data_IF_799935915863
#
_entry.id   IF_799935915863
#
_cell.length_a   1.000
_cell.length_b   1.000
_cell.length_c   1.000
_cell.angle_alpha   90.00
_cell.angle_beta   90.00
_cell.angle_gamma   90.00
#
_symmetry.space_group_name_H-M   'P 1'
#
loop_
_entity.id
_entity.type
_entity.pdbx_description
1 polymer ?
#
# COMPACT_ATOMS: atom_id res chain seq x y z
N UNK A 1 -67.00 15.94 34.52
CA UNK A 1 -66.13 16.51 33.92
C UNK A 1 -64.72 16.37 34.13
N UNK A 2 -64.12 16.88 35.12
CA UNK A 2 -62.80 16.90 35.59
C UNK A 2 -62.06 15.80 35.22
N UNK A 3 -62.64 14.14 35.76
CA UNK A 3 -62.17 13.17 35.11
C UNK A 3 -61.31 12.83 33.85
N UNK A 4 -62.26 13.54 32.95
CA UNK A 4 -62.11 13.18 31.44
C UNK A 4 -61.40 14.10 30.83
N UNK A 5 -60.79 15.46 31.72
CA UNK A 5 -59.29 15.80 31.27
C UNK A 5 -58.17 15.16 31.46
N UNK A 6 -58.14 14.38 32.52
CA UNK A 6 -56.76 14.14 33.14
C UNK A 6 -56.54 13.07 31.95
N UNK A 7 -57.58 12.37 31.63
CA UNK A 7 -57.58 11.06 30.47
C UNK A 7 -56.80 11.63 29.30
N UNK A 8 -57.35 12.88 29.04
CA UNK A 8 -57.02 14.14 27.83
C UNK A 8 -55.62 14.08 27.90
N UNK A 9 -55.15 14.66 28.95
CA UNK A 9 -53.80 14.81 29.23
C UNK A 9 -52.93 13.80 28.68
N UNK A 10 -53.37 12.85 29.55
CA UNK A 10 -52.58 11.46 29.64
C UNK A 10 -51.84 11.14 28.23
N UNK A 11 -53.10 11.25 26.67
CA UNK A 11 -53.06 11.15 25.65
C UNK A 11 -51.79 11.64 24.57
N UNK A 12 -51.25 12.75 25.05
CA UNK A 12 -50.64 14.10 25.01
C UNK A 12 -49.50 13.53 25.19
N UNK A 13 -48.65 12.57 24.28
CA UNK A 13 -46.91 12.43 23.95
C UNK A 13 -46.72 13.63 22.88
N UNK A 14 -45.89 13.92 23.57
CA UNK A 14 -44.75 15.13 23.24
C UNK A 14 -43.61 14.43 22.64
N UNK A 15 -43.15 13.96 21.43
CA UNK A 15 -41.85 13.48 20.43
C UNK A 15 -41.07 14.96 20.91
N UNK A 16 -40.12 14.89 21.88
CA UNK A 16 -39.41 15.88 21.61
C UNK A 16 -37.57 15.33 20.70
N UNK A 17 -37.87 16.00 19.30
CA UNK A 17 -36.41 15.74 18.63
C UNK A 17 -35.40 16.93 18.90
N UNK A 18 -34.04 16.09 19.96
CA UNK A 18 -33.22 17.38 20.16
C UNK A 18 -32.13 17.37 18.87
N UNK A 19 -32.26 17.43 17.75
CA UNK A 19 -31.40 18.17 16.96
C UNK A 19 -30.57 19.30 17.36
N UNK A 20 -29.34 19.29 17.17
CA UNK A 20 -28.59 20.33 17.82
C UNK A 20 -27.77 21.24 16.60
N UNK A 21 -28.04 22.30 16.76
CA UNK A 21 -27.50 23.58 15.36
C UNK A 21 -26.23 24.11 15.61
N UNK A 22 -25.04 24.25 15.16
CA UNK A 22 -24.00 24.83 15.35
C UNK A 22 -23.69 26.14 14.58
N UNK A 23 -24.20 27.34 14.79
CA UNK A 23 -24.71 28.66 13.63
C UNK A 23 -25.56 28.08 12.85
N UNK A 24 -26.46 27.18 12.71
CA UNK A 24 -27.85 26.81 12.28
C UNK A 24 -28.75 27.14 12.82
N UNK A 25 -29.60 28.41 12.85
CA UNK A 25 -31.11 28.12 13.06
C UNK A 25 -32.33 27.54 12.49
N UNK A 26 -32.18 26.71 12.02
CA UNK A 26 -33.00 25.55 11.38
C UNK A 26 -32.41 24.05 10.96
N UNK A 27 -31.80 23.71 12.18
CA UNK A 27 -30.93 22.58 11.76
C UNK A 27 -31.82 21.47 10.50
N UNK A 28 -31.25 21.62 9.34
CA UNK A 28 -31.63 20.18 8.64
C UNK A 28 -31.63 18.41 9.03
N UNK A 29 -30.45 18.27 9.85
CA UNK A 29 -30.19 17.15 10.44
C UNK A 29 -29.98 16.84 11.98
N UNK A 30 -29.63 15.62 12.33
CA UNK A 30 -29.23 15.61 13.58
C UNK A 30 -28.00 16.33 14.26
N UNK A 31 -26.61 16.70 13.65
CA UNK A 31 -25.69 17.40 14.04
C UNK A 31 -25.68 18.40 12.75
N UNK A 32 -26.13 19.58 12.29
CA UNK A 32 -25.46 20.81 11.90
C UNK A 32 -24.92 21.61 11.53
N UNK A 33 -23.33 21.95 11.53
CA UNK A 33 -22.27 23.06 11.65
C UNK A 33 -22.34 23.49 10.49
N UNK A 34 -22.82 24.92 10.14
CA UNK A 34 -23.06 25.68 9.27
C UNK A 34 -21.68 27.10 9.41
N UNK A 35 -21.12 26.93 8.58
CA UNK A 35 -19.53 27.45 8.32
C UNK A 35 -19.98 29.01 8.10
N UNK A 36 -18.33 29.92 8.29
CA UNK A 36 -18.83 31.71 8.13
C UNK A 36 -17.68 32.00 6.79
N UNK A 37 -17.95 31.22 5.69
CA UNK A 37 -17.27 31.46 4.26
C UNK A 37 -16.70 32.50 4.11
N UNK A 38 -17.39 33.70 4.78
CA UNK A 38 -16.65 35.23 4.24
C UNK A 38 -16.45 36.19 5.90
N UNK A 39 -16.02 35.30 6.51
CA UNK A 39 -15.30 35.77 7.73
C UNK A 39 -13.96 35.04 7.79
N UNK A 40 -12.94 36.04 7.17
CA UNK A 40 -11.44 35.64 7.35
C UNK A 40 -10.91 34.73 9.14
N UNK A 41 -11.49 35.17 9.76
CA UNK A 41 -11.09 35.21 11.83
C UNK A 41 -11.79 34.32 12.09
N UNK A 42 -13.07 33.58 11.35
CA UNK A 42 -13.38 32.55 11.70
C UNK A 42 -12.76 31.20 10.81
N UNK A 43 -12.58 30.57 11.89
CA UNK A 43 -12.11 29.32 11.60
C UNK A 43 -13.24 27.88 11.48
N UNK A 44 -13.58 27.28 10.50
CA UNK A 44 -14.47 26.57 10.43
C UNK A 44 -13.91 25.15 10.67
N UNK A 45 -14.39 24.33 11.20
CA UNK A 45 -14.73 22.66 11.37
C UNK A 45 -14.48 22.37 12.60
N UNK A 46 -14.37 20.76 12.91
CA UNK A 46 -14.93 20.46 14.21
C UNK A 46 -13.55 19.74 14.49
N UNK A 47 -12.77 19.69 15.42
CA UNK A 47 -11.91 18.93 16.55
C UNK A 47 -11.97 18.23 17.07
N UNK A 48 -12.12 16.60 16.84
CA UNK A 48 -12.60 15.65 17.57
C UNK A 48 -11.71 15.59 19.25
N UNK A 49 -11.84 15.10 20.04
CA UNK A 49 -10.96 14.71 21.28
C UNK A 49 -9.83 14.53 21.15
N UNK A 50 -8.71 15.12 21.34
CA UNK A 50 -7.26 15.20 20.81
C UNK A 50 -6.49 13.91 22.03
N UNK A 51 -5.44 13.01 22.29
CA UNK A 51 -5.18 12.08 22.97
C UNK A 51 -4.05 11.59 22.56
N UNK A 52 -3.12 10.90 23.31
CA UNK A 52 -1.77 10.11 23.12
C UNK A 52 -2.64 9.04 22.89
N UNK A 53 -1.74 8.04 22.08
CA UNK A 53 -1.77 6.52 22.02
C UNK A 53 -1.87 6.08 23.28
N UNK A 54 -0.52 6.19 24.30
CA UNK A 54 -0.83 5.67 25.46
C UNK A 54 -2.04 6.18 26.62
N UNK A 55 -2.39 7.28 26.33
CA UNK A 55 -3.55 7.84 27.46
C UNK A 55 -5.22 6.98 27.03
N UNK A 56 -4.77 6.92 25.46
CA UNK A 56 -5.87 5.82 24.85
C UNK A 56 -5.66 4.41 24.73
N UNK A 57 -4.69 4.03 24.94
CA UNK A 57 -4.40 2.33 25.39
C UNK A 57 -4.80 2.10 27.03
N UNK A 58 -4.75 3.57 28.15
CA UNK A 58 -5.71 3.49 29.67
C UNK A 58 -6.76 3.23 29.43
N UNK A 59 -7.72 3.09 28.37
CA UNK A 59 -8.82 3.29 28.04
C UNK A 59 -9.87 2.25 27.32
N UNK A 60 -11.03 1.10 27.72
CA UNK A 60 -11.29 0.34 27.27
C UNK A 60 -13.19 1.13 26.76
N UNK A 61 -12.70 0.78 25.38
CA UNK A 61 -13.93 0.99 24.66
C UNK A 61 -14.85 -0.18 24.27
N UNK A 62 -16.43 0.13 25.01
CA UNK A 62 -17.08 -1.22 24.66
C UNK A 62 -17.70 -0.84 22.98
N UNK A 63 -18.39 -2.34 22.57
CA UNK A 63 -19.03 -2.61 21.36
C UNK A 63 -19.91 -1.19 21.07
N UNK A 64 -20.43 -0.96 21.80
CA UNK A 64 -21.36 0.42 22.04
C UNK A 64 -20.88 1.94 21.59
N UNK A 65 -19.54 2.21 21.38
CA UNK A 65 -18.71 3.19 21.15
C UNK A 65 -18.47 3.01 19.79
N UNK A 66 -18.75 2.05 18.86
CA UNK A 66 -18.39 2.03 17.69
C UNK A 66 -18.49 3.00 17.30
N UNK A 67 -17.83 3.91 16.04
CA UNK A 67 -17.69 5.02 15.58
C UNK A 67 -17.34 6.09 15.97
N UNK A 68 -16.64 5.98 17.22
CA UNK A 68 -16.11 7.28 17.87
C UNK A 68 -14.81 7.67 17.34
N UNK A 69 -14.74 9.08 17.09
CA UNK A 69 -13.98 9.20 16.35
C UNK A 69 -12.62 10.40 17.35
N UNK A 70 -10.95 10.03 17.07
CA UNK A 70 -10.18 10.86 17.96
C UNK A 70 -9.23 11.30 16.94
N UNK A 71 -8.22 12.42 17.73
CA UNK A 71 -7.34 12.69 16.82
C UNK A 71 -5.73 12.19 17.62
N UNK A 72 -5.31 11.33 17.16
CA UNK A 72 -4.44 10.75 18.10
C UNK A 72 -2.97 11.55 18.18
N UNK A 73 -2.33 12.30 19.03
CA UNK A 73 -1.55 13.02 18.55
C UNK A 73 0.36 12.54 18.76
N UNK A 74 0.43 11.11 19.57
CA UNK A 74 1.56 10.43 19.78
C UNK A 74 1.09 9.00 19.17
N UNK A 75 1.95 8.36 18.46
CA UNK A 75 1.64 6.64 18.49
C UNK A 75 1.87 6.00 20.14
N UNK A 76 1.17 4.83 20.46
CA UNK A 76 1.07 4.28 21.38
C UNK A 76 2.98 3.81 21.16
N UNK A 77 3.17 3.71 22.86
CA UNK A 77 4.53 2.95 23.51
C UNK A 77 4.05 1.50 23.05
N UNK A 78 3.34 1.12 23.11
CA UNK A 78 3.01 -0.94 23.29
C UNK A 78 1.64 -0.86 22.45
N UNK A 79 1.88 -1.92 21.04
CA UNK A 79 0.89 -1.72 20.02
C UNK A 79 0.13 -3.23 21.00
N UNK A 80 -0.56 -3.24 21.53
CA UNK A 80 -1.60 -3.93 21.88
C UNK A 80 -2.77 -3.59 22.15
N UNK A 81 -3.80 -5.06 22.15
CA UNK A 81 -5.52 -4.85 22.13
C UNK A 81 -6.01 -3.40 21.09
N UNK A 82 -6.66 -2.40 21.72
CA UNK A 82 -7.91 -1.99 21.07
C UNK A 82 -6.56 -1.11 20.27
N UNK A 83 -5.38 -0.49 20.49
CA UNK A 83 -4.29 0.46 19.97
C UNK A 83 -3.44 0.00 19.06
N UNK A 84 -3.72 -1.50 19.12
CA UNK A 84 -2.49 -1.92 18.20
C UNK A 84 -2.30 -1.50 16.76
N UNK A 85 -3.03 -0.65 16.05
CA UNK A 85 -2.72 0.33 14.71
C UNK A 85 -2.23 1.51 15.23
N UNK A 86 -2.19 1.84 16.44
CA UNK A 86 -2.39 3.22 16.55
C UNK A 86 -0.11 3.78 16.20
N UNK A 87 0.63 3.69 15.18
CA UNK A 87 1.83 3.43 15.10
C UNK A 87 2.00 4.88 14.73
N UNK A 88 1.01 5.99 14.35
CA UNK A 88 1.84 7.33 13.75
C UNK A 88 0.33 8.50 14.37
N UNK A 89 0.95 9.73 14.15
CA UNK A 89 0.22 10.61 15.03
C UNK A 89 -1.29 10.67 13.47
N UNK A 90 -2.49 10.85 14.07
CA UNK A 90 -3.56 11.50 12.98
C UNK A 90 -4.87 11.29 13.55
N UNK A 91 -6.15 10.95 12.72
CA UNK A 91 -7.78 10.81 12.74
C UNK A 91 -7.76 8.90 12.79
N UNK A 92 -7.92 9.00 14.27
CA UNK A 92 -8.47 7.40 14.29
C UNK A 92 -10.08 7.28 14.31
N UNK A 93 -11.04 6.30 13.90
CA UNK A 93 -12.25 5.52 14.59
C UNK A 93 -12.33 4.43 15.51
N UNK A 94 -12.89 4.09 16.22
CA UNK A 94 -12.90 2.68 17.04
C UNK A 94 -14.15 2.37 15.90
N UNK A 95 -13.98 0.86 15.91
CA UNK A 95 -14.25 -0.07 14.95
C UNK A 95 -15.55 -1.15 15.34
N UNK A 96 -15.15 -1.13 17.02
CA UNK A 96 -15.78 -2.18 18.03
C UNK A 96 -14.71 -3.18 18.45
N UNK A 97 -13.81 -3.04 18.00
CA UNK A 97 -12.51 -3.68 18.41
C UNK A 97 -11.04 -3.12 18.49
N UNK A 98 -10.62 -2.41 17.99
CA UNK A 98 -9.41 -1.29 17.15
C UNK A 98 -9.82 -0.30 16.90
N UNK A 99 -8.92 0.88 17.06
CA UNK A 99 -8.68 1.93 16.41
C UNK A 99 -8.26 2.16 15.22
N UNK A 100 -8.64 2.40 14.36
CA UNK A 100 -8.55 2.54 12.87
C UNK A 100 -7.70 3.76 12.28
N UNK A 101 -7.36 3.65 11.04
CA UNK A 101 -7.12 5.11 11.39
C UNK A 101 -7.85 5.43 9.91
N UNK A 102 -8.36 6.63 9.92
CA UNK A 102 -9.55 7.16 8.96
C UNK A 102 -9.31 7.34 7.70
N UNK A 103 -8.06 8.19 7.37
CA UNK A 103 -7.06 7.96 5.79
C UNK A 103 -5.83 8.04 6.33
N UNK A 104 -5.19 7.06 5.29
CA UNK A 104 -3.67 7.20 5.08
C UNK A 104 -3.82 7.13 3.67
N UNK A 105 -3.26 7.67 3.13
CA UNK A 105 -3.46 7.31 1.34
C UNK A 105 -2.49 6.53 1.13
N UNK A 106 -2.98 5.31 -0.03
CA UNK A 106 -2.54 3.78 -0.11
C UNK A 106 -0.61 4.46 -0.34
N UNK A 107 -0.17 3.45 0.65
CA UNK A 107 1.69 3.98 0.82
C UNK A 107 1.38 2.91 -0.69
N UNK A 108 2.33 3.16 -1.27
CA UNK A 108 2.56 2.62 -2.84
C UNK A 108 3.77 2.51 -2.37
N UNK A 109 3.97 1.14 -2.28
CA UNK A 109 5.47 -0.18 -1.99
C UNK A 109 6.28 -0.19 -3.21
N UNK A 110 7.26 0.35 -3.93
CA UNK A 110 8.10 0.56 -5.03
C UNK A 110 9.63 0.36 -4.81
N UNK A 111 10.07 -1.54 -5.15
CA UNK A 111 11.13 -1.95 -5.00
C UNK A 111 11.79 -1.61 -6.14
N UNK A 112 13.23 -0.74 -6.67
CA UNK A 112 13.33 -0.80 -7.49
C UNK A 112 15.09 -1.76 -7.48
N UNK A 113 15.10 -2.59 -8.42
CA UNK A 113 16.28 -3.74 -7.83
C UNK A 113 17.31 -3.03 -9.16
N UNK A 114 18.44 -2.76 -8.84
CA UNK A 114 19.46 -2.66 -10.19
C UNK A 114 20.10 -4.16 -10.06
N UNK A 115 20.56 -4.44 -11.12
CA UNK A 115 21.41 -5.72 -11.74
C UNK A 115 22.70 -5.28 -11.21
N UNK A 116 23.29 -5.54 -10.69
CA UNK A 116 24.90 -5.08 -10.68
C UNK A 116 25.57 -5.99 -10.86
N UNK A 117 26.64 -5.74 -11.88
CA UNK A 117 27.82 -6.86 -12.24
C UNK A 117 28.96 -7.08 -11.27
N UNK A 118 28.89 -5.62 -9.91
CA UNK A 118 30.08 -5.71 -8.90
C UNK A 118 29.73 -6.54 -8.06
N UNK A 119 28.83 -7.31 -7.64
CA UNK A 119 28.18 -7.76 -6.94
C UNK A 119 28.43 -9.81 -7.05
N UNK A 120 29.02 -10.56 -6.56
CA UNK A 120 28.57 -11.97 -6.82
C UNK A 120 27.33 -11.81 -6.70
N UNK A 121 26.84 -12.66 -8.00
CA UNK A 121 25.79 -13.64 -8.62
C UNK A 121 24.95 -14.29 -7.34
N UNK A 122 23.61 -12.95 -7.63
CA UNK A 122 22.33 -13.42 -6.59
C UNK A 122 22.38 -13.42 -5.02
N UNK A 123 23.25 -12.45 -4.69
CA UNK A 123 23.59 -11.79 -3.31
C UNK A 123 23.06 -10.44 -3.33
N UNK A 124 21.79 -9.97 -2.60
CA UNK A 124 21.12 -8.54 -2.60
C UNK A 124 21.78 -7.59 -1.60
N UNK A 125 22.01 -6.26 -2.15
CA UNK A 125 22.26 -5.60 -1.04
C UNK A 125 21.43 -4.47 -1.03
N UNK A 126 20.92 -3.65 0.16
CA UNK A 126 19.89 -2.88 0.14
C UNK A 126 20.66 -1.44 0.45
N UNK A 127 20.41 -0.72 -0.29
CA UNK A 127 21.02 0.58 -0.91
C UNK A 127 20.25 1.92 0.16
N UNK A 128 19.24 1.49 0.09
CA UNK A 128 18.35 2.83 0.70
C UNK A 128 17.25 1.84 1.60
N UNK A 129 16.30 2.58 2.77
CA UNK A 129 15.56 2.61 3.40
C UNK A 129 14.48 3.06 2.90
N UNK A 130 13.19 2.27 3.38
CA UNK A 130 12.17 3.14 2.71
C UNK A 130 11.79 4.28 3.54
N UNK A 131 11.24 4.70 2.29
CA UNK A 131 11.12 6.36 2.87
C UNK A 131 9.64 6.80 3.03
N UNK A 132 9.87 7.62 4.13
CA UNK A 132 8.10 7.93 4.58
C UNK A 132 8.87 9.02 3.75
N UNK A 133 7.29 9.71 3.01
CA UNK A 133 7.09 11.17 2.45
C UNK A 133 7.60 11.58 0.92
N UNK A 134 6.64 11.91 0.08
CA UNK A 134 6.77 12.87 -0.89
C UNK A 134 5.88 14.58 -0.09
N UNK A 135 6.09 15.34 0.25
CA UNK A 135 4.87 16.26 -0.02
C UNK A 135 5.31 17.05 -1.57
N UNK A 136 4.25 17.62 -2.21
CA UNK A 136 3.96 18.35 -3.42
C UNK A 136 3.00 18.02 -4.61
N UNK A 137 2.72 19.43 -5.21
CA UNK A 137 1.38 18.84 -5.51
C UNK A 137 0.75 19.47 -6.99
N UNK A 138 1.68 18.75 -7.93
CA UNK A 138 1.66 19.06 -9.28
C UNK A 138 1.69 17.92 -10.52
N UNK A 139 1.58 16.56 -10.10
CA UNK A 139 1.42 15.14 -10.48
C UNK A 139 0.04 14.20 -9.86
N UNK A 140 -0.90 14.74 -10.54
CA UNK A 140 -2.20 13.82 -9.95
C UNK A 140 -1.93 12.38 -10.35
N UNK A 141 -0.72 11.88 -10.59
CA UNK A 141 -0.13 10.66 -10.71
C UNK A 141 1.07 10.20 -9.84
N UNK A 142 1.85 10.77 -9.11
CA UNK A 142 2.49 10.50 -7.94
C UNK A 142 1.56 10.51 -6.65
N UNK A 143 1.39 9.22 -6.40
CA UNK A 143 0.75 8.79 -4.71
C UNK A 143 2.39 8.65 -3.76
N UNK A 144 2.13 9.02 -2.80
CA UNK A 144 2.80 9.06 -1.68
C UNK A 144 3.97 7.33 -2.01
N UNK A 145 5.06 7.49 -2.95
CA UNK A 145 5.75 6.44 -3.12
C UNK A 145 6.90 6.41 -2.07
N UNK A 146 6.59 4.76 -1.36
CA UNK A 146 7.75 4.36 -0.40
C UNK A 146 8.57 3.51 -1.71
N UNK A 147 9.94 4.34 -1.96
CA UNK A 147 10.80 3.70 -3.16
C UNK A 147 11.80 3.12 -2.17
N UNK A 148 12.25 1.64 -2.20
CA UNK A 148 13.63 1.07 -2.02
C UNK A 148 14.51 0.79 -3.08
N UNK A 149 15.55 0.78 -2.85
CA UNK A 149 16.74 0.36 -4.06
C UNK A 149 17.34 -1.14 -3.52
N UNK A 150 17.11 -1.95 -4.32
CA UNK A 150 17.73 -2.84 -3.90
C UNK A 150 19.36 -2.98 -4.86
N UNK A 151 20.30 -3.57 -4.75
CA UNK A 151 21.25 -4.16 -5.87
C UNK A 151 21.30 -5.29 -5.47
N UNK A 152 20.78 -6.14 -6.36
CA UNK A 152 21.50 -7.85 -6.89
C UNK A 152 22.26 -8.04 -8.02
N UNK A 153 23.13 -8.96 -7.51
CA UNK A 153 24.85 -9.16 -8.01
C UNK A 153 24.12 -10.22 -9.10
N UNK A 154 25.09 -9.69 -10.23
CA UNK A 154 24.65 -10.14 -11.66
C UNK A 154 26.33 -10.33 -12.11
N UNK A 155 27.62 -10.84 -11.09
CA UNK A 155 28.38 -10.96 -11.45
C UNK A 155 29.26 -12.80 -12.09
N UNK A 156 29.13 -12.19 -13.48
CA UNK A 156 29.56 -13.73 -14.58
C UNK A 156 28.25 -14.06 -15.13
N UNK A 157 27.48 -13.56 -14.80
CA UNK A 157 25.68 -13.56 -15.55
C UNK A 157 25.61 -12.99 -16.91
N UNK A 158 26.44 -11.92 -16.92
CA UNK A 158 26.33 -11.14 -18.46
C UNK A 158 25.51 -10.05 -18.23
N UNK A 159 24.12 -10.20 -17.38
CA UNK A 159 23.09 -9.88 -17.60
C UNK A 159 22.97 -8.08 -16.24
N UNK A 160 22.51 -7.21 -17.34
CA UNK A 160 22.24 -6.06 -16.67
C UNK A 160 21.10 -4.97 -16.67
N UNK A 161 20.57 -3.95 -16.20
CA UNK A 161 19.60 -3.73 -15.87
C UNK A 161 18.87 -3.33 -15.00
N UNK A 162 17.38 -3.49 -14.92
CA UNK A 162 16.58 -3.11 -13.93
C UNK A 162 15.54 -3.64 -13.62
N UNK A 163 14.57 -3.82 -12.50
CA UNK A 163 13.72 -4.58 -12.60
C UNK A 163 12.50 -3.43 -11.26
N UNK A 164 11.59 -3.42 -11.37
CA UNK A 164 10.63 -2.47 -10.36
C UNK A 164 9.91 -3.54 -10.19
N UNK A 165 9.37 -3.44 -8.91
CA UNK A 165 8.23 -4.07 -8.08
C UNK A 165 7.50 -3.51 -7.28
N UNK A 166 6.36 -3.74 -7.44
CA UNK A 166 5.28 -2.03 -6.90
C UNK A 166 3.92 -3.14 -6.72
N UNK A 167 3.87 -2.59 -5.28
CA UNK A 167 2.47 -2.69 -4.37
C UNK A 167 1.20 -1.65 -4.60
N UNK A 168 0.60 -2.39 -4.62
CA UNK A 168 -1.00 -1.50 -5.05
C UNK A 168 -1.91 -2.39 -4.33
N UNK A 169 -2.37 -2.09 -3.32
CA UNK A 169 -3.70 -2.76 -2.06
C UNK A 169 -3.11 -4.48 -2.22
N UNK A 170 -3.68 -5.20 -2.95
CA UNK A 170 -3.77 -6.75 -2.75
C UNK A 170 -2.76 -6.91 -4.30
N UNK A 171 -2.35 -6.04 -4.50
CA UNK A 171 -1.84 -6.13 -6.50
C UNK A 171 -0.39 -6.01 -6.20
N UNK A 172 0.60 -6.84 -6.81
CA UNK A 172 1.65 -6.80 -7.17
C UNK A 172 2.05 -6.33 -8.59
N UNK A 173 2.73 -5.33 -8.62
CA UNK A 173 3.38 -5.40 -10.35
C UNK A 173 4.94 -5.87 -10.65
N UNK A 174 5.34 -6.10 -11.49
CA UNK A 174 6.46 -6.38 -11.65
C UNK A 174 6.82 -6.43 -12.90
N UNK A 175 7.93 -5.10 -12.92
CA UNK A 175 8.54 -4.72 -14.27
C UNK A 175 9.83 -4.81 -14.68
N UNK A 176 10.06 -5.81 -15.77
CA UNK A 176 10.77 -6.22 -16.21
C UNK A 176 12.14 -5.46 -17.27
N UNK A 177 13.37 -5.16 -16.96
CA UNK A 177 13.47 -4.21 -17.86
C UNK A 177 15.05 -4.69 -17.77
N UNK A 178 15.67 -5.35 -18.77
CA UNK A 178 16.82 -6.50 -18.47
C UNK A 178 17.33 -6.23 -20.01
N UNK A 179 18.86 -6.20 -19.57
CA UNK A 179 19.98 -6.44 -21.09
C UNK A 179 20.67 -7.50 -20.90
N UNK A 180 20.89 -8.28 -21.65
CA UNK A 180 21.77 -9.71 -21.64
C UNK A 180 22.55 -9.46 -22.55
N UNK A 181 23.73 -9.22 -22.18
CA UNK A 181 24.62 -9.85 -23.18
C UNK A 181 25.36 -11.01 -23.58
N UNK A 182 25.30 -11.28 -24.99
CA UNK A 182 26.02 -12.88 -25.43
C UNK A 182 27.54 -13.03 -25.75
N UNK A 183 27.23 -14.12 -25.55
CA UNK A 183 26.58 -15.32 -25.65
C UNK A 183 26.73 -16.24 -23.73
N UNK A 184 25.06 -15.94 -23.55
CA UNK A 184 25.34 -16.75 -21.93
C UNK A 184 25.70 -18.31 -22.27
N UNK A 185 26.83 -18.35 -21.50
CA UNK A 185 27.38 -19.88 -21.13
C UNK A 185 26.46 -20.55 -20.78
N UNK A 186 25.42 -20.95 -20.04
CA UNK A 186 24.71 -22.02 -19.23
C UNK A 186 23.12 -21.94 -20.08
N UNK A 187 22.40 -23.03 -20.16
CA UNK A 187 21.07 -23.17 -20.42
C UNK A 187 19.99 -22.44 -20.21
N UNK A 188 20.25 -21.68 -18.72
CA UNK A 188 19.36 -20.63 -18.41
C UNK A 188 19.92 -19.43 -17.42
N UNK A 189 19.84 -18.51 -16.81
CA UNK A 189 20.22 -17.37 -15.89
C UNK A 189 19.14 -17.81 -14.75
N UNK A 190 19.60 -18.05 -13.21
CA UNK A 190 18.76 -17.17 -12.61
C UNK A 190 19.16 -15.94 -11.90
N UNK A 191 17.85 -15.21 -11.38
CA UNK A 191 18.34 -13.90 -10.63
C UNK A 191 16.97 -14.06 -9.38
N UNK A 192 17.55 -14.34 -7.96
CA UNK A 192 16.83 -14.13 -6.85
C UNK A 192 16.31 -13.12 -6.47
N UNK A 193 14.70 -12.64 -7.08
CA UNK A 193 14.20 -11.51 -6.23
C UNK A 193 13.11 -11.75 -4.82
N UNK A 194 13.52 -12.75 -4.36
CA UNK A 194 13.32 -13.48 -2.81
C UNK A 194 13.17 -12.03 -1.88
N UNK A 195 13.84 -11.46 -1.65
CA UNK A 195 14.17 -10.74 -0.30
C UNK A 195 13.17 -9.31 -1.28
N UNK A 196 13.31 -8.63 -2.18
CA UNK A 196 12.57 -7.45 -2.30
C UNK A 196 11.15 -7.39 -2.91
N UNK A 197 10.81 -8.57 -3.24
CA UNK A 197 9.38 -9.07 -3.58
C UNK A 197 8.45 -9.64 -1.81
N UNK A 198 9.65 -10.14 -1.44
CA UNK A 198 8.83 -11.02 -0.02
C UNK A 198 8.97 -9.28 0.70
N UNK A 199 9.78 -8.45 0.92
CA UNK A 199 9.37 -6.90 1.57
C UNK A 199 8.05 -6.55 0.87
N UNK A 200 7.83 -6.54 -0.09
CA UNK A 200 6.87 -6.24 -0.69
C UNK A 200 5.46 -6.78 -0.12
N UNK A 201 5.88 -7.63 0.36
CA UNK A 201 4.48 -8.75 1.37
C UNK A 201 4.14 -9.51 0.00
N UNK A 202 4.93 -10.07 -1.00
CA UNK A 202 4.58 -10.94 -2.57
C UNK A 202 4.75 -12.24 -1.59
N UNK A 203 3.66 -12.93 -2.15
CA UNK A 203 3.24 -14.48 -1.41
C UNK A 203 3.98 -15.64 -2.19
N UNK A 204 4.66 -16.90 -1.24
CA UNK A 204 4.81 -17.63 -2.24
C UNK A 204 3.35 -18.60 -2.02
N UNK A 205 3.40 -19.19 -3.25
CA UNK A 205 2.04 -20.40 -3.43
C UNK A 205 2.97 -21.81 -2.83
N UNK A 206 3.43 -21.94 -2.24
CA UNK A 206 4.14 -23.46 -1.65
C UNK A 206 4.31 -24.17 -2.58
N UNK A 207 4.05 -24.06 -3.70
CA UNK A 207 4.25 -25.19 -5.30
C UNK A 207 5.16 -25.09 -5.73
N UNK A 208 6.73 -25.72 -5.67
CA UNK A 208 7.72 -25.49 -6.93
C UNK A 208 7.27 -25.79 -8.31
N UNK A 209 6.49 -26.19 -8.77
CA UNK A 209 5.75 -26.35 -9.90
C UNK A 209 4.94 -25.68 -10.37
N UNK A 210 4.88 -24.52 -9.80
CA UNK A 210 4.24 -23.52 -9.96
C UNK A 210 5.15 -21.87 -10.99
N UNK A 211 4.70 -21.44 -12.02
CA UNK A 211 5.44 -20.61 -12.65
C UNK A 211 4.52 -19.37 -12.73
N UNK A 212 4.96 -18.42 -12.93
CA UNK A 212 4.12 -17.06 -13.31
C UNK A 212 5.28 -16.32 -15.00
N UNK A 213 4.60 -16.87 -15.84
CA UNK A 213 4.72 -16.70 -17.23
C UNK A 213 4.52 -15.07 -17.66
N UNK A 214 6.34 -14.15 -17.76
CA UNK A 214 6.32 -12.48 -18.48
C UNK A 214 6.41 -13.03 -20.09
N UNK A 215 5.56 -12.66 -20.58
CA UNK A 215 5.88 -12.23 -21.68
C UNK A 215 6.69 -11.03 -22.08
N UNK A 216 8.01 -11.39 -22.78
CA UNK A 216 8.60 -10.14 -23.07
C UNK A 216 8.92 -9.69 -24.49
N UNK A 217 9.42 -8.81 -24.75
CA UNK A 217 9.64 -8.00 -25.79
C UNK A 217 10.85 -7.17 -26.29
N UNK A 218 11.26 -7.00 -27.69
CA UNK A 218 12.79 -6.09 -27.30
C UNK A 218 13.19 -6.58 -29.25
N UNK A 219 14.08 -5.88 -29.18
CA UNK A 219 15.07 -5.78 -30.26
C UNK A 219 15.19 -7.38 -30.77
N UNK A 220 14.79 -7.65 -32.35
CA UNK A 220 15.27 -9.49 -32.81
C UNK A 220 17.13 -9.05 -32.90
N UNK A 221 17.42 -10.21 -32.96
CA UNK A 221 18.85 -10.51 -33.05
C UNK A 221 18.94 -11.40 -34.02
N UNK A 222 18.11 -11.11 -34.99
CA UNK A 222 18.20 -11.97 -36.32
C UNK A 222 18.38 -10.47 -37.11
N UNK A 223 18.74 -10.73 -38.41
CA UNK A 223 19.08 -9.92 -39.56
C UNK A 223 17.94 -8.92 -40.21
N UNK A 224 16.79 -9.26 -39.78
CA UNK A 224 15.88 -8.20 -39.59
C UNK A 224 15.20 -7.26 -38.76
N UNK A 225 15.58 -5.90 -38.99
CA UNK A 225 15.08 -4.63 -37.75
C UNK A 225 13.69 -4.68 -37.36
N UNK A 226 13.43 -5.72 -36.32
CA UNK A 226 11.63 -6.11 -36.08
C UNK A 226 11.87 -6.35 -34.50
N UNK A 227 10.87 -6.42 -34.33
CA UNK A 227 10.39 -6.83 -32.68
C UNK A 227 10.11 -8.44 -32.37
N UNK A 228 10.84 -8.77 -31.76
CA UNK A 228 10.45 -10.44 -31.01
C UNK A 228 9.58 -10.20 -29.69
N UNK A 229 9.05 -11.26 -29.61
CA UNK A 229 8.48 -11.96 -28.41
C UNK A 229 9.36 -13.19 -27.79
N UNK A 230 9.59 -13.32 -26.35
CA UNK A 230 10.23 -14.56 -25.63
C UNK A 230 9.09 -14.55 -24.33
N UNK A 231 9.30 -15.75 -23.59
CA UNK A 231 8.62 -16.05 -22.42
C UNK A 231 10.49 -15.65 -21.53
N UNK A 232 10.10 -14.89 -20.20
CA UNK A 232 10.95 -15.80 -19.02
C UNK A 232 9.69 -16.15 -17.61
N UNK A 233 9.93 -16.83 -16.91
CA UNK A 233 8.89 -17.15 -15.73
C UNK A 233 10.10 -16.76 -14.53
N UNK A 234 8.71 -16.38 -13.24
CA UNK A 234 8.93 -16.79 -12.20
C UNK A 234 8.37 -17.33 -11.50
N UNK A 235 9.69 -18.21 -10.81
CA UNK A 235 8.56 -19.64 -9.12
C UNK A 235 7.90 -18.43 -8.73
N UNK A 236 7.15 -19.14 -8.35
CA UNK A 236 5.88 -18.15 -7.58
C UNK A 236 6.69 -19.05 -5.99
N UNK A 237 7.16 -20.04 -5.82
CA UNK A 237 7.62 -20.43 -4.70
C UNK A 237 8.82 -19.72 -3.85
N UNK A 238 9.98 -19.13 -4.69
CA UNK A 238 11.19 -18.73 -4.12
C UNK A 238 11.45 -17.42 -4.96
N UNK A 239 10.54 -17.42 -6.02
CA UNK A 239 10.86 -15.72 -6.64
C UNK A 239 12.08 -15.75 -7.43
N UNK A 240 12.33 -16.89 -7.96
CA UNK A 240 13.53 -16.96 -8.98
C UNK A 240 13.09 -16.62 -10.44
N UNK A 241 13.49 -15.22 -11.11
CA UNK A 241 13.41 -15.52 -12.40
C UNK A 241 14.58 -15.94 -13.45
N UNK A 242 13.47 -16.89 -14.02
CA UNK A 242 14.37 -17.97 -14.81
C UNK A 242 14.56 -17.30 -16.38
N UNK A 243 15.19 -17.02 -16.88
CA UNK A 243 15.57 -16.64 -18.19
C UNK A 243 16.43 -17.42 -18.72
N UNK A 244 15.66 -18.47 -19.46
CA UNK A 244 15.97 -19.46 -20.19
C UNK A 244 16.90 -19.21 -22.12
N UNK A 245 17.96 -19.71 -22.03
CA UNK A 245 19.03 -18.96 -22.81
C UNK A 245 18.53 -19.10 -24.37
N UNK A 246 17.33 -20.05 -24.58
CA UNK A 246 16.83 -20.21 -26.27
C UNK A 246 15.81 -18.60 -26.20
N UNK A 247 15.31 -18.37 -25.26
CA UNK A 247 14.21 -17.00 -25.70
C UNK A 247 15.05 -15.93 -25.13
N UNK A 248 16.06 -15.93 -24.39
CA UNK A 248 16.99 -14.47 -23.99
C UNK A 248 17.56 -14.14 -25.60
N UNK A 249 18.39 -14.93 -26.31
CA UNK A 249 19.39 -14.69 -26.90
C UNK A 249 18.62 -14.77 -28.62
N UNK A 250 17.65 -14.66 -28.17
CA UNK A 250 16.31 -13.79 -29.28
C UNK A 250 16.55 -12.40 -29.72
N UNK A 251 17.28 -11.94 -28.44
CA UNK A 251 17.00 -10.04 -28.45
C UNK A 251 18.55 -9.92 -28.51
N UNK A 252 18.39 -8.51 -29.22
CA UNK A 252 19.66 -7.37 -29.31
C UNK A 252 19.12 -6.37 -27.72
N UNK A 253 20.40 -5.81 -27.21
CA UNK A 253 19.57 -4.93 -26.28
C UNK A 253 18.89 -5.09 -25.00
N UNK A 254 18.11 -4.51 -24.68
CA UNK A 254 16.93 -4.44 -23.83
C UNK A 254 15.72 -5.24 -24.01
N UNK A 255 15.37 -6.06 -22.95
CA UNK A 255 14.14 -6.85 -22.80
C UNK A 255 13.01 -6.13 -22.44
N UNK A 256 11.73 -5.86 -22.46
CA UNK A 256 10.91 -5.79 -21.69
C UNK A 256 9.98 -6.41 -21.58
N UNK A 257 9.03 -6.63 -20.49
CA UNK A 257 7.94 -7.41 -19.76
C UNK A 257 7.45 -6.59 -18.58
N UNK A 258 6.40 -7.32 -18.07
CA UNK A 258 5.85 -6.41 -17.52
C UNK A 258 4.41 -8.10 -16.82
N UNK A 259 4.27 -7.99 -15.45
CA UNK A 259 3.33 -9.17 -15.07
C UNK A 259 2.72 -8.61 -13.61
N UNK A 260 1.13 -9.42 -13.26
CA UNK A 260 0.81 -9.13 -11.88
C UNK A 260 1.02 -10.05 -11.20
N UNK A 261 0.86 -9.84 -9.90
CA UNK A 261 0.70 -10.81 -8.88
C UNK A 261 0.13 -10.72 -7.41
N UNK A 262 -0.70 -11.70 -7.06
CA UNK A 262 -1.53 -11.34 -5.51
C UNK A 262 -0.65 -10.96 -4.18
N UNK A 263 -1.21 -10.42 -4.13
CA UNK A 263 -0.80 -9.97 -2.67
C UNK A 263 -1.91 -9.74 -0.94
N UNK A 264 -1.34 -10.36 0.00
CA UNK A 264 -2.22 -10.34 0.89
C UNK A 264 -1.84 -9.54 2.07
N UNK A 265 -2.79 -9.19 2.82
CA UNK A 265 -2.54 -7.83 3.72
C UNK A 265 -1.98 -8.55 5.14
N UNK A 266 -1.95 -9.68 5.31
CA UNK A 266 -2.08 -10.49 6.80
C UNK A 266 -0.49 -10.25 7.23
N UNK A 267 0.85 -9.48 6.11
CA UNK A 267 1.93 -10.37 6.41
C UNK A 267 3.03 -8.94 6.49
N UNK A 268 2.23 -7.71 6.08
CA UNK A 268 3.16 -6.67 5.81
C UNK A 268 3.16 -5.99 6.81
N UNK A 269 4.32 -5.76 7.80
CA UNK A 269 4.51 -4.96 8.40
C UNK A 269 4.61 -3.82 7.98
N UNK A 270 3.65 -2.98 7.84
CA UNK A 270 3.41 -1.32 7.84
C UNK A 270 4.34 -0.87 9.37
#
# INVERSE_FOLDING_TARGET
>A
MSKFIYFLLLLITISIEGQVGINSQTPETTLEVVGKPNDSNHYDGIIPPKITGDQLAAKTYSSSKKGAIIYVTQPASNLLGQVIHIVEEGYYYFNGMFWNQMFKEPTYYDALIVLDETLSANTISEQSSWNTYLPFPTNPRQHTLSTKIYRLGTSGLEITGRIDARRIGTIGYLDVSIICSTPITSSYVILNLSKPLRDLGFMSDGSVSSLNNILVSGNSNGISSGVEQGIISLTNVDFNLLLWKNQIEKFTGTIKGMTTFPINYLNVIE
#
